data_IF_620569806084
#
_entry.id   IF_620569806084
#
_cell.length_a   1.000
_cell.length_b   1.000
_cell.length_c   1.000
_cell.angle_alpha   90.00
_cell.angle_beta   90.00
_cell.angle_gamma   90.00
#
_symmetry.space_group_name_H-M   'P 1'
#
loop_
_entity.id
_entity.type
_entity.pdbx_description
1 polymer ?
#
# COMPACT_ATOMS: atom_id res chain seq x y z
N UNK A 1 -74.98 31.13 -0.19
CA UNK A 1 -74.50 29.74 -0.82
C UNK A 1 -73.12 30.00 -1.42
N UNK A 2 -72.38 29.72 -0.63
CA UNK A 2 -70.99 29.08 -1.48
C UNK A 2 -70.31 29.69 -2.40
N UNK A 3 -69.32 30.66 -2.43
CA UNK A 3 -67.84 30.40 -2.51
C UNK A 3 -66.87 31.20 -2.10
N UNK A 4 -65.59 30.74 -1.13
CA UNK A 4 -64.47 31.29 -0.63
C UNK A 4 -63.55 31.14 -1.36
N UNK A 5 -62.75 32.54 -2.06
CA UNK A 5 -61.74 32.63 -2.59
C UNK A 5 -60.41 32.98 -1.36
N UNK A 6 -59.44 32.07 -1.06
CA UNK A 6 -58.95 32.44 0.11
C UNK A 6 -57.12 33.71 -0.70
N UNK A 7 -56.61 33.89 -0.12
CA UNK A 7 -55.86 34.77 -0.01
C UNK A 7 -54.38 34.18 -0.36
N UNK A 8 -53.91 33.66 -1.24
CA UNK A 8 -52.37 33.60 -1.31
C UNK A 8 -51.24 34.16 -1.17
N UNK A 9 -51.36 34.17 0.79
CA UNK A 9 -50.20 34.62 1.43
C UNK A 9 -48.79 33.23 0.98
N UNK A 10 -47.81 34.33 0.63
CA UNK A 10 -46.45 34.02 0.22
C UNK A 10 -46.03 33.65 1.54
N UNK A 11 -46.10 31.88 1.85
CA UNK A 11 -45.26 31.50 3.16
C UNK A 11 -43.51 31.58 2.62
N UNK A 12 -43.15 31.95 3.25
CA UNK A 12 -41.22 32.23 3.60
C UNK A 12 -40.88 30.21 3.86
N UNK A 13 -39.98 29.98 3.28
CA UNK A 13 -39.46 28.67 2.97
C UNK A 13 -37.78 29.10 3.43
N UNK A 14 -37.28 28.70 4.74
CA UNK A 14 -36.11 28.79 5.35
C UNK A 14 -35.79 28.10 4.22
N UNK A 15 -34.15 28.78 3.50
CA UNK A 15 -33.04 28.10 3.85
C UNK A 15 -32.72 27.39 4.48
N UNK A 16 -32.46 26.21 4.74
CA UNK A 16 -31.79 25.03 5.44
C UNK A 16 -30.13 24.97 4.65
N UNK A 17 -29.41 26.31 5.29
CA UNK A 17 -28.17 26.40 4.89
C UNK A 17 -27.16 25.22 5.36
N UNK A 18 -27.08 24.07 4.39
CA UNK A 18 -25.98 23.33 5.39
C UNK A 18 -24.80 24.01 4.81
N UNK A 19 -24.23 24.57 5.78
CA UNK A 19 -22.78 24.77 6.59
C UNK A 19 -21.91 23.31 6.21
N UNK A 20 -21.69 22.93 5.21
CA UNK A 20 -20.66 22.33 5.08
C UNK A 20 -19.40 22.98 5.83
N UNK A 21 -19.47 22.96 7.33
CA UNK A 21 -18.40 23.34 8.14
C UNK A 21 -16.81 22.76 7.53
N UNK A 22 -15.80 23.50 6.77
CA UNK A 22 -14.66 22.83 6.55
C UNK A 22 -13.79 22.31 7.62
N UNK A 23 -13.70 21.27 7.74
CA UNK A 23 -12.88 20.61 8.92
C UNK A 23 -12.04 21.25 8.32
N UNK A 24 -11.16 21.89 8.69
CA UNK A 24 -9.86 22.06 8.57
C UNK A 24 -8.84 21.11 9.65
N UNK A 25 -8.68 19.96 8.79
CA UNK A 25 -7.44 19.11 9.52
C UNK A 25 -6.27 19.96 10.36
N UNK A 26 -6.65 19.51 11.96
CA UNK A 26 -5.34 20.28 12.87
C UNK A 26 -4.49 19.52 12.40
N UNK A 27 -3.05 20.40 12.01
CA UNK A 27 -1.59 20.12 11.82
C UNK A 27 -1.53 18.78 11.93
N UNK A 28 -0.99 17.69 12.08
CA UNK A 28 -0.36 16.47 12.32
C UNK A 28 1.11 17.41 13.06
N UNK A 29 0.96 16.58 14.12
CA UNK A 29 2.09 17.01 15.11
C UNK A 29 3.82 16.30 14.04
N UNK A 30 4.85 16.79 14.69
CA UNK A 30 5.84 16.57 13.99
C UNK A 30 6.05 15.10 14.08
N UNK A 31 6.12 14.68 12.35
CA UNK A 31 6.55 13.27 12.81
C UNK A 31 7.36 12.44 13.50
N UNK A 32 7.29 11.67 14.21
CA UNK A 32 7.99 10.34 15.20
C UNK A 32 9.23 10.13 14.24
N UNK A 33 9.26 9.69 13.41
CA UNK A 33 10.34 9.37 12.44
C UNK A 33 10.05 9.41 11.52
N UNK A 34 10.88 9.70 10.02
CA UNK A 34 10.68 9.85 8.55
C UNK A 34 11.72 8.91 8.14
N UNK A 35 11.07 8.14 7.25
CA UNK A 35 12.01 7.11 6.15
C UNK A 35 11.63 7.60 4.55
N UNK A 36 12.97 7.51 4.19
CA UNK A 36 13.17 7.83 2.70
C UNK A 36 13.16 6.83 1.67
N UNK A 37 12.19 6.71 1.00
CA UNK A 37 11.81 5.33 0.14
C UNK A 37 12.28 6.01 -1.73
N UNK A 38 13.21 5.24 -2.10
CA UNK A 38 13.39 5.88 -3.55
C UNK A 38 12.01 5.33 -4.60
N UNK A 39 11.52 5.97 -5.63
CA UNK A 39 10.90 5.72 -6.56
C UNK A 39 11.16 5.91 -8.04
N UNK A 40 11.57 4.51 -8.76
CA UNK A 40 11.49 3.48 -8.46
C UNK A 40 13.21 3.37 -7.79
N UNK A 41 12.91 2.19 -6.84
CA UNK A 41 14.00 1.60 -6.34
C UNK A 41 14.74 1.05 -6.41
N UNK A 42 16.38 1.39 -5.98
CA UNK A 42 17.38 1.08 -7.33
C UNK A 42 17.51 -0.57 -7.52
N UNK A 43 18.17 -0.75 -8.74
CA UNK A 43 18.56 -2.48 -8.78
C UNK A 43 18.86 -3.49 -7.77
N UNK A 44 19.81 -2.49 -6.83
CA UNK A 44 20.95 -3.27 -6.08
C UNK A 44 20.08 -3.43 -4.52
N UNK A 45 18.96 -2.78 -4.73
CA UNK A 45 18.53 -2.59 -2.97
C UNK A 45 17.17 -3.53 -3.46
N UNK A 46 16.78 -3.85 -4.73
CA UNK A 46 15.44 -4.57 -4.50
C UNK A 46 15.86 -5.57 -5.20
N UNK A 47 17.37 -6.25 -4.92
CA UNK A 47 18.01 -7.46 -4.86
C UNK A 47 18.23 -8.17 -3.60
N UNK A 48 18.19 -7.03 -2.45
CA UNK A 48 18.33 -7.80 -0.99
C UNK A 48 17.61 -8.17 -0.77
N UNK A 49 17.97 -9.37 0.67
CA UNK A 49 17.53 -9.80 1.26
C UNK A 49 16.21 -8.83 1.55
N UNK A 50 15.82 -7.51 2.10
CA UNK A 50 14.45 -7.00 2.56
C UNK A 50 15.20 -4.98 2.33
N UNK A 51 14.31 -5.04 1.12
CA UNK A 51 14.76 -3.44 0.97
C UNK A 51 14.54 -2.50 1.41
N UNK A 52 13.44 -2.68 2.56
CA UNK A 52 13.38 -1.78 3.20
C UNK A 52 14.26 -1.45 4.62
N UNK A 53 14.82 -2.49 5.11
CA UNK A 53 15.96 -3.08 6.41
C UNK A 53 17.19 -2.51 5.74
N UNK A 54 17.53 -2.46 4.45
CA UNK A 54 18.21 -1.81 3.73
C UNK A 54 18.37 -0.46 3.23
N UNK A 55 16.95 -0.10 3.17
CA UNK A 55 16.86 1.63 2.88
C UNK A 55 16.71 2.13 4.09
N UNK A 56 16.47 1.38 5.68
CA UNK A 56 16.48 1.82 6.77
C UNK A 56 17.99 2.39 7.43
N UNK A 57 18.75 1.12 7.14
CA UNK A 57 20.10 1.04 7.58
C UNK A 57 21.22 1.98 6.70
N UNK A 58 20.74 2.32 5.62
CA UNK A 58 21.63 3.14 4.79
C UNK A 58 21.28 4.74 5.21
N UNK A 59 19.91 4.66 6.01
CA UNK A 59 19.52 6.09 6.47
C UNK A 59 19.90 6.45 8.11
N UNK A 60 20.50 5.36 8.80
CA UNK A 60 21.09 5.17 10.46
C UNK A 60 19.75 5.08 11.11
N UNK A 61 18.64 4.57 10.48
CA UNK A 61 17.39 4.36 11.63
C UNK A 61 17.23 2.69 11.77
N UNK A 62 17.19 2.72 12.87
CA UNK A 62 16.83 0.93 13.51
C UNK A 62 15.65 0.70 12.89
N UNK A 63 15.42 -0.82 11.86
CA UNK A 63 14.61 -0.83 11.16
C UNK A 63 14.21 -2.27 12.08
N UNK A 64 12.96 -2.42 12.00
CA UNK A 64 12.15 -3.89 12.92
C UNK A 64 11.24 -4.25 11.58
N UNK A 65 11.04 -5.44 11.65
CA UNK A 65 10.03 -6.31 11.27
C UNK A 65 9.20 -7.44 12.04
N UNK A 66 7.88 -7.47 11.86
CA UNK A 66 7.08 -8.59 12.10
C UNK A 66 5.90 -9.21 11.26
N UNK A 67 6.28 -10.47 10.93
CA UNK A 67 5.04 -10.97 10.31
C UNK A 67 3.91 -11.22 10.90
N UNK A 68 2.73 -10.53 10.05
CA UNK A 68 1.23 -10.88 10.77
C UNK A 68 0.60 -11.77 10.06
N UNK A 69 0.60 -11.68 9.17
CA UNK A 69 -0.54 -13.14 8.27
C UNK A 69 -0.06 -13.90 7.60
N UNK A 70 0.69 -14.84 7.56
CA UNK A 70 0.62 -16.34 5.74
C UNK A 70 -0.60 -17.14 5.98
N UNK A 71 -1.52 -16.92 4.87
CA UNK A 71 -2.26 -17.60 4.53
C UNK A 71 -3.06 -17.87 3.34
N UNK A 72 -3.94 -18.47 2.72
CA UNK A 72 -4.71 -17.60 1.30
C UNK A 72 -6.16 -17.27 2.09
N UNK A 73 -6.19 -15.33 1.04
CA UNK A 73 -7.21 -14.77 1.41
C UNK A 73 -7.94 -14.55 -0.41
N UNK A 74 -9.25 -13.97 -0.37
CA UNK A 74 -9.77 -13.76 -1.06
C UNK A 74 -9.29 -12.27 -2.29
N UNK A 75 -8.62 -12.53 -3.22
CA UNK A 75 -7.81 -11.45 -3.67
C UNK A 75 -8.40 -9.65 -4.06
N UNK A 76 -8.48 -9.20 -3.55
CA UNK A 76 -9.24 -7.72 -3.70
C UNK A 76 -8.91 -7.41 -5.37
N UNK A 77 -9.12 -6.63 -5.93
CA UNK A 77 -9.81 -6.02 -7.23
C UNK A 77 -9.02 -5.45 -7.28
N UNK A 78 -7.84 -4.37 -7.00
CA UNK A 78 -6.22 -4.25 -7.42
C UNK A 78 -5.55 -5.63 -7.87
N UNK A 79 -5.45 -6.16 -7.01
CA UNK A 79 -4.73 -7.43 -6.47
C UNK A 79 -4.74 -8.57 -7.71
N UNK A 80 -5.82 -8.52 -7.80
CA UNK A 80 -7.10 -9.37 -8.66
C UNK A 80 -6.07 -9.18 -10.20
N UNK A 81 -6.07 -7.76 -10.64
CA UNK A 81 -5.89 -6.71 -11.74
C UNK A 81 -4.10 -7.19 -11.97
N UNK A 82 -3.59 -6.95 -10.95
CA UNK A 82 -2.35 -7.20 -11.22
C UNK A 82 -1.86 -8.94 -11.21
N UNK A 83 -2.28 -9.64 -10.87
CA UNK A 83 -1.93 -11.25 -10.56
C UNK A 83 -2.78 -11.84 -11.96
N UNK A 84 -3.87 -10.74 -12.90
CA UNK A 84 -4.08 -11.36 -14.14
C UNK A 84 -5.44 -12.86 -13.50
N UNK A 85 -5.98 -12.40 -12.44
CA UNK A 85 -7.18 -13.55 -12.27
C UNK A 85 -8.26 -13.29 -11.64
N UNK A 86 -9.00 -13.67 -11.73
CA UNK A 86 -10.45 -13.26 -11.39
C UNK A 86 -10.78 -12.43 -9.71
N UNK A 87 -11.06 -11.19 -9.51
CA UNK A 87 -11.40 -10.78 -8.05
C UNK A 87 -12.12 -12.06 -7.36
N UNK A 88 -11.79 -11.97 -5.93
CA UNK A 88 -12.02 -12.72 -4.71
C UNK A 88 -11.22 -14.14 -5.29
N UNK A 89 -10.49 -14.46 -6.38
CA UNK A 89 -9.73 -15.89 -6.62
C UNK A 89 -8.92 -16.38 -5.20
N UNK A 90 -8.69 -17.12 -4.57
CA UNK A 90 -7.71 -17.19 -3.02
C UNK A 90 -6.49 -17.07 -4.23
N UNK A 91 -5.71 -16.54 -2.98
CA UNK A 91 -4.02 -15.71 -3.64
C UNK A 91 -4.02 -16.02 -1.97
N UNK A 92 -2.14 -16.52 -2.30
CA UNK A 92 -1.26 -16.65 -0.76
C UNK A 92 -1.14 -14.69 -0.46
N UNK A 93 -1.35 -14.82 0.78
CA UNK A 93 -1.16 -13.36 1.24
C UNK A 93 0.13 -13.03 2.50
N UNK A 94 1.14 -12.65 2.10
CA UNK A 94 2.10 -12.64 3.29
C UNK A 94 2.03 -11.16 3.76
N UNK A 95 1.66 -10.74 4.91
CA UNK A 95 1.29 -9.61 5.21
C UNK A 95 2.39 -9.30 6.70
N UNK A 96 3.29 -8.23 6.49
CA UNK A 96 4.12 -8.08 7.13
C UNK A 96 3.97 -6.32 7.93
N UNK A 97 4.44 -6.33 9.02
CA UNK A 97 4.87 -4.69 9.70
C UNK A 97 6.07 -4.19 9.70
N UNK A 98 6.23 -3.26 9.23
CA UNK A 98 7.83 -2.46 8.96
C UNK A 98 8.07 -1.31 10.32
N UNK A 99 8.45 -1.44 10.72
CA UNK A 99 9.04 -0.01 12.04
C UNK A 99 10.51 0.41 11.73
N UNK A 100 10.58 1.82 11.47
CA UNK A 100 11.36 2.44 12.18
C UNK A 100 11.84 3.09 13.71
N UNK A 101 12.82 2.84 14.11
CA UNK A 101 12.58 3.12 15.42
C UNK A 101 11.80 2.98 16.21
N UNK A 102 11.29 1.89 16.08
CA UNK A 102 9.80 1.23 16.88
C UNK A 102 8.88 1.62 16.82
N UNK A 103 8.47 2.84 15.77
CA UNK A 103 7.46 3.63 14.62
C UNK A 103 6.98 2.63 14.00
N UNK A 104 5.75 2.34 13.94
CA UNK A 104 4.96 1.30 12.55
C UNK A 104 5.07 2.66 11.24
N UNK A 105 5.64 1.95 10.24
CA UNK A 105 5.89 2.98 9.09
C UNK A 105 5.03 2.37 7.76
N UNK A 106 5.39 1.05 7.51
CA UNK A 106 4.52 0.13 6.62
C UNK A 106 3.92 -0.74 7.15
N UNK A 107 2.93 -1.15 6.53
CA UNK A 107 1.96 -2.34 6.31
C UNK A 107 2.58 -2.86 4.89
N UNK A 108 3.06 -3.71 4.63
CA UNK A 108 2.97 -4.55 3.54
C UNK A 108 2.55 -5.86 3.21
N UNK A 109 1.49 -6.12 2.30
CA UNK A 109 1.35 -7.48 1.86
C UNK A 109 2.01 -7.63 0.59
N UNK A 110 2.39 -9.17 0.36
CA UNK A 110 2.75 -9.94 -0.87
C UNK A 110 1.60 -11.19 -1.11
N UNK A 111 1.25 -10.55 -2.51
CA UNK A 111 0.42 -11.52 -3.18
C UNK A 111 0.79 -12.41 -3.77
N UNK A 112 0.67 -13.43 -4.31
CA UNK A 112 1.13 -14.80 -4.74
C UNK A 112 0.05 -15.98 -5.32
N UNK A 113 0.03 -16.53 -6.44
CA UNK A 113 -1.13 -17.09 -6.85
C UNK A 113 -1.00 -18.33 -6.32
N UNK A 114 -2.17 -19.07 -5.34
CA UNK A 114 -1.76 -20.46 -5.33
C UNK A 114 -1.65 -21.46 -5.87
N UNK A 115 -2.78 -21.60 -7.54
CA UNK A 115 -1.94 -22.59 -8.65
C UNK A 115 -0.43 -22.30 -8.69
N UNK A 116 0.19 -22.16 -8.73
CA UNK A 116 1.81 -21.70 -9.37
C UNK A 116 2.41 -22.02 -7.90
N UNK A 117 2.17 -21.32 -6.25
CA UNK A 117 3.15 -21.38 -5.70
C UNK A 117 2.84 -22.30 -4.02
N UNK A 118 1.22 -22.62 -4.15
CA UNK A 118 -0.49 -23.33 -3.24
C UNK A 118 0.98 -24.63 -2.47
N UNK A 119 1.54 -25.45 -3.34
CA UNK A 119 2.58 -26.49 -2.98
C UNK A 119 4.10 -26.14 -2.27
N UNK A 120 4.18 -24.85 -2.23
CA UNK A 120 5.49 -24.79 -2.13
C UNK A 120 6.24 -24.11 -0.94
N UNK A 121 7.17 -24.27 0.07
CA UNK A 121 8.19 -22.97 0.72
C UNK A 121 7.06 -22.07 0.99
N UNK A 122 6.86 -21.19 0.01
CA UNK A 122 6.11 -20.00 0.01
C UNK A 122 5.08 -19.96 0.81
N UNK A 123 4.12 -20.83 1.56
CA UNK A 123 3.09 -21.14 2.32
C UNK A 123 3.25 -21.12 3.60
N UNK A 124 4.81 -21.46 4.03
CA UNK A 124 5.52 -21.63 5.54
C UNK A 124 5.17 -20.18 6.31
N UNK A 125 4.67 -20.20 7.70
CA UNK A 125 4.94 -18.96 7.81
C UNK A 125 6.30 -18.47 8.59
N UNK A 126 6.64 -17.52 8.34
CA UNK A 126 7.59 -16.39 9.43
C UNK A 126 8.45 -16.35 7.87
N UNK A 127 9.70 -15.54 8.12
CA UNK A 127 10.52 -14.97 7.02
C UNK A 127 10.98 -15.98 6.38
N UNK A 128 11.52 -15.65 4.80
CA UNK A 128 12.08 -16.94 3.93
C UNK A 128 13.34 -16.20 3.92
N UNK A 129 14.81 -16.91 4.10
CA UNK A 129 15.82 -16.66 3.60
C UNK A 129 16.18 -17.29 1.79
N UNK A 130 17.08 -16.29 1.53
CA UNK A 130 17.68 -15.05 2.07
C UNK A 130 16.28 -14.02 1.81
N UNK A 131 15.63 -14.06 0.83
CA UNK A 131 14.16 -13.28 0.57
C UNK A 131 13.18 -14.14 -0.01
N UNK A 132 11.92 -13.60 0.06
CA UNK A 132 10.83 -14.20 -1.05
C UNK A 132 11.08 -13.90 -2.03
N UNK A 133 11.82 -13.03 -2.77
CA UNK A 133 11.87 -13.26 -4.25
C UNK A 133 13.40 -13.96 -4.53
N UNK A 134 13.93 -14.41 -3.89
CA UNK A 134 15.07 -15.31 -4.17
C UNK A 134 14.27 -16.87 -4.33
N UNK A 135 13.25 -17.19 -3.06
CA UNK A 135 12.65 -18.26 -3.04
C UNK A 135 11.74 -18.23 -4.27
N UNK A 136 10.75 -17.25 -5.04
CA UNK A 136 10.24 -17.13 -5.90
C UNK A 136 11.49 -17.45 -7.25
N UNK A 137 12.46 -16.86 -7.15
CA UNK A 137 13.16 -17.38 -8.45
C UNK A 137 13.99 -18.67 -8.16
N UNK A 138 14.16 -19.34 -6.86
CA UNK A 138 14.36 -21.18 -6.63
C UNK A 138 13.53 -21.78 -7.18
N UNK A 139 11.99 -21.61 -7.41
CA UNK A 139 10.98 -21.93 -8.49
C UNK A 139 11.36 -21.53 -9.67
N UNK A 140 12.52 -21.06 -10.61
CA UNK A 140 12.23 -20.48 -11.62
C UNK A 140 11.64 -19.95 -12.59
N UNK A 141 10.77 -18.89 -11.69
CA UNK A 141 10.19 -17.71 -11.59
C UNK A 141 11.10 -16.40 -11.83
N UNK A 142 11.48 -16.37 -12.95
CA UNK A 142 12.72 -14.95 -12.81
C UNK A 142 11.53 -13.87 -13.48
N UNK A 143 12.25 -12.92 -12.49
CA UNK A 143 11.16 -11.55 -12.50
C UNK A 143 11.95 -10.72 -13.87
N UNK A 144 11.18 -9.88 -14.59
CA UNK A 144 11.25 -9.46 -16.00
C UNK A 144 10.85 -8.15 -15.97
N UNK A 145 9.74 -8.09 -15.76
CA UNK A 145 9.57 -6.56 -15.44
C UNK A 145 8.35 -6.20 -14.31
N UNK A 146 7.92 -4.71 -14.05
CA UNK A 146 7.28 -4.55 -12.96
C UNK A 146 6.02 -3.11 -13.62
N UNK A 147 5.34 -3.10 -12.64
CA UNK A 147 4.57 -1.87 -13.03
C UNK A 147 4.20 -1.62 -11.32
N UNK A 148 4.24 0.29 -11.53
CA UNK A 148 4.30 0.64 -9.89
C UNK A 148 3.17 1.73 -9.71
N UNK A 149 2.19 1.62 -9.33
CA UNK A 149 0.83 2.87 -8.74
C UNK A 149 1.21 3.07 -7.57
N UNK A 150 0.88 4.57 -7.10
CA UNK A 150 1.32 5.00 -6.41
C UNK A 150 0.11 5.92 -5.83
N UNK A 151 -0.80 5.62 -4.88
CA UNK A 151 -2.28 6.62 -4.27
C UNK A 151 -1.87 7.12 -2.92
N UNK A 152 -1.90 8.46 -2.59
CA UNK A 152 -2.33 8.94 -1.80
C UNK A 152 -3.75 8.92 -0.96
N UNK A 153 -4.53 8.46 0.01
CA UNK A 153 -5.48 8.63 0.68
C UNK A 153 -5.47 8.22 2.19
N UNK A 154 -7.42 8.44 2.59
CA UNK A 154 -7.11 8.28 3.78
C UNK A 154 -6.96 6.55 4.20
N UNK A 155 -6.57 6.41 5.24
CA UNK A 155 -6.87 4.95 6.03
C UNK A 155 -8.04 4.03 5.81
N UNK A 156 -7.67 3.12 5.46
CA UNK A 156 -8.69 2.37 5.50
C UNK A 156 -8.89 1.13 6.20
N UNK A 157 -9.57 0.00 6.64
CA UNK A 157 -10.04 -0.47 7.43
C UNK A 157 -9.59 -0.55 8.61
N UNK A 158 -7.78 -1.94 9.13
CA UNK A 158 -7.28 -2.31 10.31
C UNK A 158 -5.76 -0.88 9.84
N UNK A 159 -6.18 0.34 8.70
CA UNK A 159 -5.23 0.45 8.65
C UNK A 159 -4.22 1.75 9.96
N UNK A 160 -4.80 2.36 10.05
CA UNK A 160 -5.11 3.10 11.03
C UNK A 160 -4.46 2.76 12.52
N UNK A 161 -4.85 1.57 12.73
CA UNK A 161 -4.97 0.97 13.82
C UNK A 161 -2.92 0.09 13.95
N UNK A 162 -2.89 -0.79 13.01
CA UNK A 162 -2.14 -1.51 12.78
C UNK A 162 -0.46 -0.09 12.37
N UNK A 163 -1.10 0.96 11.78
CA UNK A 163 0.37 2.07 11.72
C UNK A 163 0.18 3.18 12.74
N UNK A 164 -0.94 2.80 13.51
CA UNK A 164 -0.76 3.58 15.09
C UNK A 164 -0.62 5.43 14.20
N UNK A 165 -1.56 5.40 13.52
CA UNK A 165 -2.09 6.52 12.89
C UNK A 165 -2.83 7.43 13.81
N UNK A 166 -2.37 9.12 13.81
CA UNK A 166 -2.99 9.95 14.48
C UNK A 166 -4.42 10.32 14.00
N UNK A 167 -5.90 10.89 14.29
CA UNK A 167 -6.65 11.53 13.75
C UNK A 167 -6.38 12.33 12.17
N UNK A 168 -7.01 12.26 11.28
CA UNK A 168 -6.81 12.96 10.03
C UNK A 168 -5.52 12.71 9.20
N UNK A 169 -4.26 11.64 9.93
CA UNK A 169 -3.02 11.38 9.08
C UNK A 169 -3.70 10.44 7.97
N UNK A 170 -2.97 10.53 6.59
CA UNK A 170 -3.29 9.75 5.55
C UNK A 170 -1.93 8.53 4.96
N UNK A 171 -2.16 7.91 4.34
CA UNK A 171 -1.54 6.62 3.90
C UNK A 171 -1.27 6.99 2.43
N UNK A 172 0.01 6.88 1.85
CA UNK A 172 0.30 6.32 0.61
C UNK A 172 -0.11 5.03 0.09
N UNK A 173 -0.82 4.50 -0.74
CA UNK A 173 -0.65 2.73 -1.23
C UNK A 173 0.09 2.86 -2.57
N UNK A 174 1.33 1.59 -2.36
CA UNK A 174 1.43 1.55 -3.41
C UNK A 174 1.70 -0.03 -3.70
N UNK A 175 1.25 -0.36 -4.90
CA UNK A 175 0.89 -1.26 -5.52
C UNK A 175 1.70 -1.73 -6.54
N UNK A 176 2.72 -2.94 -6.42
CA UNK A 176 3.55 -3.41 -7.37
C UNK A 176 3.28 -4.35 -7.70
N UNK A 177 3.08 -4.93 -8.92
CA UNK A 177 2.27 -6.28 -10.18
C UNK A 177 4.11 -6.02 -10.63
N UNK A 178 4.76 -7.90 -10.15
CA UNK A 178 5.90 -7.84 -11.15
C UNK A 178 5.60 -8.89 -11.96
N UNK A 179 5.99 -9.24 -13.12
CA UNK A 179 5.82 -10.07 -14.18
C UNK A 179 7.04 -11.13 -14.36
N UNK A 180 6.88 -11.99 -15.10
CA UNK A 180 7.95 -12.77 -15.48
C UNK A 180 8.59 -12.60 -16.31
N UNK A 181 9.84 -13.19 -16.69
CA UNK A 181 10.44 -12.51 -17.83
C UNK A 181 9.80 -13.04 -19.52
N UNK A 182 9.11 -13.96 -19.02
CA UNK A 182 7.41 -14.23 -20.30
C UNK A 182 6.49 -13.93 -19.69
N UNK A 183 6.32 -12.54 -19.30
CA UNK A 183 5.25 -12.06 -18.88
C UNK A 183 4.12 -13.28 -18.07
N UNK A 184 4.06 -13.88 -17.22
CA UNK A 184 3.22 -14.37 -16.11
C UNK A 184 3.59 -13.60 -15.33
N UNK A 185 2.11 -13.21 -14.64
CA UNK A 185 1.95 -12.38 -13.07
C UNK A 185 2.50 -13.20 -12.12
N UNK A 186 3.69 -13.26 -11.11
CA UNK A 186 3.94 -14.01 -10.26
C UNK A 186 4.40 -13.48 -8.89
N UNK A 187 3.67 -12.11 -8.96
CA UNK A 187 3.86 -11.10 -7.22
C UNK A 187 3.11 -10.13 -7.55
N UNK A 188 2.01 -9.91 -6.33
CA UNK A 188 1.82 -8.28 -6.47
C UNK A 188 2.49 -8.03 -5.06
N UNK A 189 3.02 -7.10 -4.59
CA UNK A 189 3.15 -6.37 -3.17
C UNK A 189 2.03 -4.94 -3.85
N UNK A 190 1.64 -4.92 -2.54
CA UNK A 190 0.72 -3.97 -1.62
C UNK A 190 1.50 -3.49 -0.51
N UNK A 191 1.99 -1.91 -0.29
CA UNK A 191 2.68 -1.48 0.48
C UNK A 191 1.65 -0.36 0.99
N UNK A 192 1.32 0.09 2.65
CA UNK A 192 0.98 1.03 2.76
C UNK A 192 1.59 1.90 3.87
N UNK A 193 2.05 2.83 3.20
CA UNK A 193 2.66 4.17 4.26
C UNK A 193 2.06 4.68 4.87
N UNK A 194 2.61 4.87 6.44
CA UNK A 194 2.29 6.60 6.76
C UNK A 194 2.77 7.67 6.14
N UNK A 195 2.15 8.67 5.23
CA UNK A 195 2.39 9.52 4.93
C UNK A 195 2.72 10.30 5.77
N UNK A 196 2.96 10.55 6.39
CA UNK A 196 3.18 11.77 7.63
C UNK A 196 5.06 11.35 7.60
N UNK A 197 5.42 9.89 7.53
CA UNK A 197 6.23 9.48 8.04
C UNK A 197 7.39 8.82 6.75
N UNK A 198 6.89 9.08 5.82
CA UNK A 198 7.87 8.81 4.49
C UNK A 198 7.62 9.83 3.45
N UNK A 199 9.17 10.08 2.80
CA UNK A 199 9.35 10.88 1.62
C UNK A 199 10.02 9.89 0.31
N UNK A 200 9.26 9.85 -0.22
CA UNK A 200 9.49 9.35 -1.99
C UNK A 200 10.13 10.12 -2.51
N UNK A 201 11.80 9.42 -2.77
CA UNK A 201 12.24 10.25 -3.64
C UNK A 201 12.37 9.59 -5.18
N UNK A 202 11.81 10.23 -6.30
CA UNK A 202 12.14 10.69 -7.10
C UNK A 202 13.49 10.85 -7.81
N UNK A 203 14.42 10.22 -8.20
CA UNK A 203 16.08 10.39 -9.07
C UNK A 203 15.18 10.66 -10.26
N UNK A 204 15.07 11.78 -11.13
CA UNK A 204 15.60 11.92 -12.75
C UNK A 204 16.69 11.67 -12.78
N UNK A 205 17.32 10.88 -13.95
CA UNK A 205 18.71 11.29 -14.60
C UNK A 205 18.37 11.22 -16.24
N UNK A 206 19.42 12.56 -16.28
CA UNK A 206 19.73 12.74 -17.95
C UNK A 206 19.94 11.55 -18.28
N UNK A 207 19.06 11.16 -19.75
CA UNK A 207 19.75 10.01 -20.60
C UNK A 207 18.88 9.30 -21.02
N UNK A 208 17.37 10.00 -21.06
CA UNK A 208 16.47 8.90 -21.85
C UNK A 208 14.96 9.93 -22.43
N UNK A 209 14.64 10.93 -22.00
CA UNK A 209 14.17 12.44 -22.27
C UNK A 209 14.36 13.22 -20.99
N UNK A 210 14.49 14.09 -21.66
CA UNK A 210 14.60 15.58 -20.92
C UNK A 210 13.57 15.72 -19.73
N UNK A 211 13.65 15.97 -18.46
CA UNK A 211 12.99 16.20 -17.42
C UNK A 211 11.76 15.49 -17.40
#
# INVERSE_FOLDING_TARGET
MRGREPHARKQEGQQVGEQLGERVAEPAGEPRVVVRRSLPSQPAVRASASLFLTEAERQGVRAGRTMLYVGPEPAPEHVAAGLRVEPGTPVLARRKLLLADEVPVRAATSFLRLDLFGETPLVEPGFLRPSLQAAIEALGHRFGRAEEHLVARPPEGEEAVTLDLGPGEWVVQIVRAAYSADDLPIHVLETVCAASRHIFEITQVSGADEF
#
